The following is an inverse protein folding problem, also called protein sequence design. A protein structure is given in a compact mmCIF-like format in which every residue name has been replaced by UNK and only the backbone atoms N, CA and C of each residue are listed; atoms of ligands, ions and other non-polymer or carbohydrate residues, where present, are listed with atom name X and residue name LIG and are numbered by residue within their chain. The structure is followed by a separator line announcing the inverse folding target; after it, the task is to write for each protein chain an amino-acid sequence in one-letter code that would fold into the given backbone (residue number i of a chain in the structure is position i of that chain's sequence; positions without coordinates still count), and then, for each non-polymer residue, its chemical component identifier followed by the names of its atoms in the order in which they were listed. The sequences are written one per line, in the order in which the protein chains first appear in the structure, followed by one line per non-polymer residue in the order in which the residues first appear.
data_IF_260275385520
#
_entry.id   IF_260275385520
#
_cell.length_a   1.000
_cell.length_b   1.000
_cell.length_c   1.000
_cell.angle_alpha   90.00
_cell.angle_beta   90.00
_cell.angle_gamma   90.00
#
_symmetry.space_group_name_H-M   'P 1'
#
loop_
_entity.id
_entity.type
_entity.pdbx_description
1 polymer ?
#
# COMPACT_ATOMS: atom_id res chain seq x y z
N UNK A 1 2.10 7.28 12.87
CA UNK A 1 2.15 6.38 11.81
C UNK A 1 2.03 4.93 12.62
N UNK A 2 0.40 4.52 12.06
CA UNK A 2 0.58 3.60 13.01
C UNK A 2 -0.45 2.56 11.80
N UNK A 3 -0.83 1.37 12.20
CA UNK A 3 -1.50 0.61 11.36
C UNK A 3 -2.57 1.44 10.52
N UNK A 4 -2.45 1.03 8.88
CA UNK A 4 -3.69 1.23 8.08
C UNK A 4 -3.72 2.95 7.53
N UNK A 5 -2.30 3.51 8.39
CA UNK A 5 -2.13 4.83 8.13
C UNK A 5 -1.68 4.88 6.29
N UNK A 6 -2.17 5.77 5.67
CA UNK A 6 -1.60 5.75 3.89
C UNK A 6 -0.39 6.89 4.21
N UNK A 7 0.90 6.69 3.96
CA UNK A 7 1.57 7.55 4.02
C UNK A 7 3.16 7.39 2.83
N UNK A 8 3.90 9.04 2.58
CA UNK A 8 4.98 8.88 1.55
C UNK A 8 6.30 8.25 2.24
N UNK A 9 6.78 7.15 1.78
CA UNK A 9 7.88 6.60 1.84
C UNK A 9 8.88 6.07 0.71
N UNK A 10 10.30 6.02 1.10
CA UNK A 10 11.06 5.40 0.08
C UNK A 10 11.32 4.25 -0.02
N UNK A 11 10.69 3.86 -1.06
CA UNK A 11 10.45 2.22 -1.27
C UNK A 11 11.99 2.15 -2.15
N UNK A 12 13.02 1.09 -1.43
CA UNK A 12 14.36 0.12 -2.43
C UNK A 12 13.26 0.03 -3.81
N UNK A 13 13.88 -0.22 -4.13
CA UNK A 13 13.42 -1.11 -6.41
C UNK A 13 13.88 -2.59 -5.73
N UNK A 14 13.43 -3.79 -6.14
CA UNK A 14 14.46 -5.21 -5.37
C UNK A 14 15.65 -5.18 -6.47
N UNK A 15 16.64 -5.97 -5.41
CA UNK A 15 18.11 -6.07 -5.96
C UNK A 15 18.78 -4.69 -6.75
N UNK A 16 18.64 -3.45 -6.15
CA UNK A 16 18.82 -2.18 -6.73
C UNK A 16 19.60 -1.57 -5.67
N UNK A 17 20.26 -0.47 -5.46
CA UNK A 17 20.48 0.71 -4.34
C UNK A 17 19.61 1.84 -5.03
N UNK A 18 18.77 1.87 -5.72
CA UNK A 18 18.11 2.90 -5.97
C UNK A 18 16.84 3.02 -5.81
N UNK A 19 15.73 3.57 -5.74
CA UNK A 19 14.42 3.83 -4.52
C UNK A 19 13.45 4.95 -5.43
N UNK A 20 12.85 4.42 -4.66
CA UNK A 20 11.27 5.51 -5.18
C UNK A 20 10.24 6.36 -3.86
N UNK A 21 10.30 7.44 -3.86
CA UNK A 21 9.31 7.93 -3.43
C UNK A 21 8.03 7.71 -3.95
N UNK A 22 7.49 7.17 -2.86
CA UNK A 22 5.62 6.63 -2.86
C UNK A 22 4.85 6.77 -1.93
N UNK A 23 3.34 6.63 -2.31
CA UNK A 23 2.80 6.14 -1.34
C UNK A 23 2.49 4.94 -0.67
N UNK A 24 2.62 4.34 0.53
CA UNK A 24 2.41 2.84 1.14
C UNK A 24 0.89 2.90 1.85
N UNK A 25 0.51 1.78 1.85
CA UNK A 25 -0.17 1.25 2.79
C UNK A 25 0.28 0.52 4.25
N UNK A 26 0.07 0.87 5.36
CA UNK A 26 0.51 0.63 6.75
C UNK A 26 0.44 -0.88 7.10
N UNK A 27 0.23 -2.00 7.34
CA UNK A 27 0.00 -3.28 7.85
C UNK A 27 -0.41 -3.46 8.88
N UNK A 28 1.09 -3.28 9.29
CA UNK A 28 1.68 -3.70 10.85
C UNK A 28 2.85 -2.78 11.23
N UNK A 29 2.92 -2.15 12.29
CA UNK A 29 3.92 -1.80 13.14
C UNK A 29 4.12 -2.93 14.45
N UNK A 30 5.22 -3.65 14.43
CA UNK A 30 6.29 -4.16 15.09
C UNK A 30 7.43 -3.71 15.85
N UNK A 31 7.74 -2.52 17.18
CA UNK A 31 9.05 -1.84 17.52
C UNK A 31 9.16 -1.21 16.29
N UNK A 32 10.48 -1.08 15.50
CA UNK A 32 10.83 -0.86 14.05
C UNK A 32 11.01 -1.17 12.95
N UNK A 33 10.37 -2.84 12.78
CA UNK A 33 10.23 -3.34 11.86
C UNK A 33 8.43 -2.72 11.32
N UNK A 34 8.25 -2.25 9.93
CA UNK A 34 7.06 -1.65 9.19
C UNK A 34 6.71 -2.92 8.42
N UNK A 35 5.45 -3.31 8.17
CA UNK A 35 5.51 -4.31 6.93
C UNK A 35 3.93 -3.02 6.67
N UNK A 36 4.10 -3.14 4.89
CA UNK A 36 3.68 -2.29 4.38
C UNK A 36 3.47 -2.90 3.22
N UNK A 37 2.03 -2.20 1.94
CA UNK A 37 1.93 -2.61 0.40
C UNK A 37 1.76 -1.77 -0.19
N UNK A 38 2.70 -1.27 -1.52
CA UNK A 38 2.95 -0.71 -2.09
C UNK A 38 1.53 0.22 -2.88
N UNK A 39 1.41 1.61 -3.37
CA UNK A 39 0.14 1.80 -3.53
C UNK A 39 1.17 2.43 -5.09
N UNK A 40 0.05 2.36 -5.47
CA UNK A 40 0.47 2.16 -7.47
C UNK A 40 -0.67 2.97 -8.05
N UNK A 41 0.05 4.27 -9.26
CA UNK A 41 -1.36 4.31 -10.22
C UNK A 41 -0.84 4.18 -11.53
N UNK A 42 -0.35 2.74 -11.67
CA UNK A 42 -0.35 2.00 -12.86
C UNK A 42 -1.06 0.92 -13.17
N UNK A 43 -1.96 0.74 -12.69
CA UNK A 43 -3.27 -0.04 -13.35
C UNK A 43 -2.98 -0.80 -14.35
N UNK A 44 -3.60 0.43 -15.22
CA UNK A 44 -3.85 0.10 -16.79
C UNK A 44 -3.16 -0.76 -17.30
N UNK A 45 -1.53 -0.14 -16.98
CA UNK A 45 -0.27 -0.62 -17.85
C UNK A 45 0.19 -1.74 -17.44
N UNK A 46 -0.94 -3.23 -16.91
CA UNK A 46 -0.89 -4.43 -16.03
C UNK A 46 -1.67 -5.12 -16.76
N UNK A 47 -1.17 -6.80 -16.78
CA UNK A 47 -1.33 -7.84 -17.00
C UNK A 47 -3.17 -8.22 -16.24
N UNK A 48 -3.65 -8.77 -16.93
CA UNK A 48 -4.79 -9.01 -16.11
C UNK A 48 -4.75 -9.30 -14.89
N UNK A 49 -3.86 -10.45 -14.72
CA UNK A 49 -3.51 -11.28 -13.84
C UNK A 49 -2.78 -10.11 -12.44
N UNK A 50 -1.93 -9.19 -12.84
CA UNK A 50 -1.71 -8.61 -11.75
C UNK A 50 -2.57 -7.16 -11.08
N UNK A 51 -3.52 -7.01 -12.32
CA UNK A 51 -4.67 -6.01 -11.90
C UNK A 51 -5.57 -6.55 -11.01
N UNK A 52 -5.33 -7.87 -11.00
CA UNK A 52 -6.45 -8.85 -9.95
C UNK A 52 -5.83 -8.76 -8.58
N UNK A 53 -4.78 -8.33 -8.46
CA UNK A 53 -3.61 -7.98 -7.00
C UNK A 53 -3.76 -7.38 -6.57
N UNK A 54 -4.53 -5.81 -7.34
CA UNK A 54 -4.67 -4.52 -7.45
C UNK A 54 -5.87 -4.42 -6.07
N UNK A 55 -5.58 -3.95 -5.43
CA UNK A 55 -7.10 -3.26 -4.42
C UNK A 55 -7.35 -1.68 -5.17
N UNK A 56 -8.74 -1.12 -5.94
CA UNK A 56 -8.68 -0.16 -5.92
C UNK A 56 -9.16 0.78 -4.87
N UNK A 57 -8.56 1.95 -4.28
CA UNK A 57 -8.99 3.09 -3.80
C UNK A 57 -10.29 3.83 -3.95
N UNK A 58 -11.55 3.76 -3.90
CA UNK A 58 -12.26 4.59 -4.67
C UNK A 58 -12.18 6.24 -4.10
N UNK A 59 -12.03 6.15 -2.77
CA UNK A 59 -12.10 7.44 -2.00
C UNK A 59 -10.57 8.24 -1.62
N UNK A 60 -10.24 8.01 -2.91
CA UNK A 60 -8.44 8.72 -3.06
C UNK A 60 -8.10 9.57 -2.42
N UNK A 61 -9.48 10.33 -2.68
CA UNK A 61 -9.07 12.21 -2.29
C UNK A 61 -9.32 12.41 -0.81
N UNK A 62 -10.10 11.58 -0.20
CA UNK A 62 -10.19 11.92 1.18
C UNK A 62 -9.27 10.74 1.70
N UNK A 63 -8.94 9.55 1.51
CA UNK A 63 -7.51 9.11 1.62
C UNK A 63 -6.65 9.44 1.55
N UNK A 64 -6.28 11.01 1.21
CA UNK A 64 -4.94 12.14 1.27
C UNK A 64 -4.17 11.56 -0.40
N UNK A 65 -4.25 10.86 -1.04
CA UNK A 65 -4.28 10.74 -2.57
C UNK A 65 -4.37 11.59 -3.55
N UNK A 66 -3.62 12.24 -4.14
CA UNK A 66 -3.88 13.14 -5.55
C UNK A 66 -4.49 12.73 -6.83
N UNK A 67 -4.71 11.79 -7.01
CA UNK A 67 -5.06 10.80 -8.06
C UNK A 67 -5.29 9.35 -7.88
N UNK A 68 -6.57 8.86 -8.56
CA UNK A 68 -6.67 7.44 -8.50
C UNK A 68 -5.37 6.34 -8.41
N UNK A 69 -5.83 5.75 -7.27
CA UNK A 69 -4.52 5.09 -6.90
C UNK A 69 -5.33 3.31 -6.75
N UNK A 70 -4.23 2.74 -6.87
CA UNK A 70 -4.47 1.20 -5.87
C UNK A 70 -3.28 0.69 -5.09
N UNK A 71 -3.73 -0.34 -4.58
CA UNK A 71 -3.13 -1.19 -2.95
C UNK A 71 -2.89 -1.89 -3.84
N UNK A 72 -1.05 -2.14 -3.98
CA UNK A 72 -0.47 -3.66 -5.06
C UNK A 72 -0.60 -4.93 -3.43
N UNK A 73 -1.41 -5.81 -3.88
CA UNK A 73 -1.16 -6.80 -2.89
C UNK A 73 -0.92 -8.06 -2.98
N UNK A 74 -0.17 -7.95 -4.45
CA UNK A 74 1.22 -9.28 -4.81
C UNK A 74 1.73 -9.19 -4.06
N UNK A 75 2.87 -8.40 -3.41
CA UNK A 75 3.02 -9.29 -2.21
C UNK A 75 3.58 -7.99 -0.65
N UNK A 76 3.40 -8.64 0.28
CA UNK A 76 3.61 -7.19 1.33
C UNK A 76 5.46 -7.00 1.19
N UNK A 77 5.59 -5.90 1.84
CA UNK A 77 7.24 -5.55 2.02
C UNK A 77 7.52 -4.97 3.34
N UNK A 78 9.10 -5.48 3.92
CA UNK A 78 9.03 -4.89 5.06
C UNK A 78 10.15 -3.93 4.94
N UNK A 79 10.12 -3.13 5.79
CA UNK A 79 11.13 -2.18 6.37
C UNK A 79 11.16 -1.46 7.76
N UNK A 80 12.90 -1.15 8.39
CA UNK A 80 12.74 -0.56 9.47
C UNK A 80 12.00 1.18 9.68
N UNK A 81 11.82 1.55 10.69
CA UNK A 81 10.91 3.17 10.60
C UNK A 81 11.66 3.73 10.13
N UNK A 82 13.41 3.91 10.69
CA UNK A 82 13.94 4.93 10.37
C UNK A 82 13.80 5.03 8.39
N UNK A 83 13.59 4.39 7.73
CA UNK A 83 13.63 4.62 6.45
C UNK A 83 12.40 4.90 5.92
N UNK A 84 11.45 5.30 7.26
CA UNK A 84 9.98 5.60 6.23
C UNK A 84 9.20 7.01 6.46
N UNK A 85 9.82 7.71 7.11
CA UNK A 85 9.36 8.77 7.35
C UNK A 85 9.40 10.16 6.82
N UNK A 86 8.14 10.65 6.08
CA UNK A 86 8.30 11.96 5.16
C UNK A 86 7.11 12.51 5.46
N UNK A 87 5.85 12.23 5.90
CA UNK A 87 4.99 12.49 5.52
C UNK A 87 3.16 11.36 5.94
N UNK A 88 2.85 11.39 6.78
CA UNK A 88 1.42 10.84 6.81
C UNK A 88 0.27 11.50 6.05
N UNK A 89 -0.11 10.87 5.12
CA UNK A 89 -0.91 11.68 3.65
C UNK A 89 -2.21 11.19 4.59
N UNK A 90 -3.07 10.20 4.85
CA UNK A 90 -4.37 10.15 5.43
C UNK A 90 -5.27 8.09 5.86
N UNK A 91 -5.80 7.59 5.54
CA UNK A 91 -6.75 6.32 6.03
C UNK A 91 -6.87 6.25 4.64
N UNK A 92 -7.45 4.65 4.37
CA UNK A 92 -8.53 4.47 3.76
C UNK A 92 -9.87 4.95 4.35
N UNK A 93 -11.22 5.41 3.98
CA UNK A 93 -12.57 5.30 3.93
C UNK A 93 -12.69 4.53 4.77
N UNK A 94 -14.13 4.09 5.80
CA UNK A 94 -14.51 3.18 6.47
C UNK A 94 -15.43 2.13 5.39
N UNK A 95 -15.75 2.71 4.22
CA UNK A 95 -16.17 2.03 3.05
C UNK A 95 -14.86 1.30 2.62
N UNK A 96 -13.99 2.09 1.72
CA UNK A 96 -12.78 1.71 1.44
C UNK A 96 -12.20 0.08 2.00
N UNK A 97 -12.37 0.65 3.39
CA UNK A 97 -11.75 -0.38 4.18
C UNK A 97 -12.38 -1.73 4.39
N UNK A 98 -13.43 -1.38 4.47
CA UNK A 98 -14.39 -2.96 4.44
C UNK A 98 -14.38 -3.75 3.23
N UNK A 99 -14.62 -2.99 2.15
CA UNK A 99 -14.21 -3.43 0.93
C UNK A 99 -12.67 -4.08 0.56
N UNK A 100 -11.27 -3.25 1.31
CA UNK A 100 -10.46 -4.17 1.18
C UNK A 100 -10.01 -5.16 2.00
N UNK A 101 -10.53 -5.28 3.66
CA UNK A 101 -10.92 -6.80 4.07
C UNK A 101 -11.34 -7.60 3.26
N UNK A 102 -12.80 -7.54 2.66
CA UNK A 102 -13.45 -8.44 2.05
C UNK A 102 -12.44 -8.74 0.61
N UNK A 103 -11.97 -7.75 0.00
CA UNK A 103 -10.90 -8.24 -0.99
C UNK A 103 -10.09 -9.23 -0.68
N UNK A 104 -9.17 -8.99 0.69
CA UNK A 104 -8.18 -9.53 1.18
C UNK A 104 -8.60 -11.26 1.35
N UNK A 105 -9.32 -11.08 1.81
CA UNK A 105 -10.68 -12.31 2.33
C UNK A 105 -10.67 -13.51 1.30
N UNK A 106 -10.71 -12.84 -0.19
CA UNK A 106 -11.25 -13.77 -0.91
C UNK A 106 -10.00 -14.05 -1.99
N UNK A 107 -8.98 -13.49 -1.17
CA UNK A 107 -7.20 -13.76 -2.02
C UNK A 107 -6.63 -14.55 -1.27
N UNK A 108 -5.96 -15.39 -1.15
CA UNK A 108 -4.31 -16.18 -0.97
C UNK A 108 -3.81 -14.98 0.04
N UNK A 109 -4.12 -13.96 0.01
CA UNK A 109 -2.76 -12.91 0.85
C UNK A 109 -2.81 -13.21 2.11
N UNK A 110 -3.99 -13.66 2.59
CA UNK A 110 -3.73 -14.01 4.12
C UNK A 110 -3.08 -14.70 4.75
N UNK A 111 -2.77 -16.31 3.69
CA UNK A 111 -2.60 -17.77 3.90
C UNK A 111 -0.78 -16.92 3.73
N UNK A 112 -0.05 -16.47 3.53
CA UNK A 112 0.90 -15.91 2.61
C UNK A 112 1.75 -14.83 4.09
#
# INVERSE_FOLDING_TARGET
MEEFDILIAKVPFENSEDYKWRPVFILSVNGKTIKFLRITTKYDTKSDYIKSKYFEIIDYIEAGLNRQSWIDTFKAYQLNDENFKIHVLGRLTENDFERFVAFLSDTDFLLN
#
